data_IF_392109838243
#
_entry.id   IF_392109838243
#
_cell.length_a   1.000
_cell.length_b   1.000
_cell.length_c   1.000
_cell.angle_alpha   90.00
_cell.angle_beta   90.00
_cell.angle_gamma   90.00
#
_symmetry.space_group_name_H-M   'P 1'
#
loop_
_entity.id
_entity.type
_entity.pdbx_description
1 polymer ?
#
# COMPACT_ATOMS: atom_id res chain seq x y z
N UNK A 1 -4.50 14.23 -13.56
CA UNK A 1 -5.08 13.35 -12.58
C UNK A 1 -5.06 13.82 -10.99
N UNK A 2 -5.64 14.21 -10.11
CA UNK A 2 -5.08 14.19 -8.31
C UNK A 2 -5.24 12.52 -7.66
N UNK A 3 -4.13 12.25 -7.33
CA UNK A 3 -4.34 10.83 -6.23
C UNK A 3 -3.80 11.60 -4.59
N UNK A 4 -5.54 11.36 -3.98
CA UNK A 4 -4.98 11.70 -2.96
C UNK A 4 -4.81 10.67 -1.86
N UNK A 5 -3.23 10.55 -2.19
CA UNK A 5 -2.43 9.84 -0.97
C UNK A 5 -1.46 10.41 -0.47
N UNK A 6 -1.65 10.59 0.29
CA UNK A 6 -0.52 11.84 1.47
C UNK A 6 0.02 10.78 2.43
N UNK A 7 1.34 10.91 1.78
CA UNK A 7 2.48 10.36 3.18
C UNK A 7 3.19 11.38 4.39
N UNK A 8 3.07 12.70 3.62
CA UNK A 8 3.79 13.40 5.03
C UNK A 8 3.10 15.00 5.21
N UNK A 9 1.99 15.29 4.82
CA UNK A 9 1.00 16.38 4.92
C UNK A 9 -0.35 15.69 5.79
N UNK A 10 -0.92 16.39 5.48
CA UNK A 10 -2.61 16.27 6.28
C UNK A 10 -3.39 15.64 5.17
N UNK A 11 -3.46 14.33 5.73
CA UNK A 11 -4.33 13.07 5.56
C UNK A 11 -6.26 13.17 4.53
N UNK A 12 -6.27 14.30 5.99
CA UNK A 12 -7.77 14.48 5.64
C UNK A 12 -8.09 15.29 4.21
N UNK A 13 -7.30 15.70 4.00
CA UNK A 13 -7.25 16.61 2.79
C UNK A 13 -7.11 15.46 0.97
N UNK A 14 -6.67 14.16 1.57
CA UNK A 14 -7.13 13.53 0.32
C UNK A 14 -8.18 13.42 -0.61
N UNK A 15 -9.43 13.43 -0.20
CA UNK A 15 -10.72 13.52 -0.67
C UNK A 15 -10.60 15.20 -1.37
N UNK A 16 -10.27 15.69 -0.77
CA UNK A 16 -10.13 16.67 -1.48
C UNK A 16 -9.97 17.19 -2.52
N UNK A 17 -8.48 16.33 -2.67
CA UNK A 17 -7.90 16.24 -4.08
C UNK A 17 -8.27 15.76 -5.05
N UNK A 18 -8.54 14.20 -4.42
CA UNK A 18 -9.03 13.70 -5.08
C UNK A 18 -10.89 14.43 -6.07
N UNK A 19 -11.40 15.24 -5.63
CA UNK A 19 -12.30 15.81 -5.99
C UNK A 19 -12.35 17.03 -6.89
N UNK A 20 -11.11 17.39 -6.64
CA UNK A 20 -10.19 18.51 -7.99
C UNK A 20 -10.58 18.24 -9.07
N UNK A 21 -10.57 16.48 -9.18
CA UNK A 21 -10.45 16.20 -11.05
C UNK A 21 -11.47 16.29 -11.52
N UNK A 22 -11.50 16.53 -13.03
CA UNK A 22 -12.56 17.15 -13.66
C UNK A 22 -13.99 16.24 -13.48
N UNK A 23 -13.40 15.12 -13.27
CA UNK A 23 -14.00 13.46 -13.88
C UNK A 23 -13.56 13.04 -12.37
N UNK A 24 -13.79 12.48 -11.44
CA UNK A 24 -13.53 11.63 -10.24
C UNK A 24 -14.24 10.42 -10.25
N UNK A 25 -13.00 9.19 -11.58
CA UNK A 25 -13.13 7.85 -11.37
C UNK A 25 -12.38 7.04 -10.66
N UNK A 26 -12.63 6.31 -9.74
CA UNK A 26 -12.23 5.11 -9.51
C UNK A 26 -12.48 3.51 -10.11
N UNK A 27 -11.44 2.75 -10.66
CA UNK A 27 -11.72 1.43 -11.00
C UNK A 27 -11.51 0.34 -9.94
N UNK A 28 -12.56 -0.62 -9.74
CA UNK A 28 -12.24 -1.44 -9.13
C UNK A 28 -12.22 -2.99 -9.33
N UNK A 29 -10.95 -3.77 -9.06
CA UNK A 29 -11.11 -5.29 -9.66
C UNK A 29 -10.90 -5.97 -8.39
N UNK A 30 -11.74 -6.51 -8.24
CA UNK A 30 -11.67 -7.91 -7.21
C UNK A 30 -10.63 -8.86 -7.62
N UNK A 31 -9.82 -9.74 -7.23
CA UNK A 31 -8.87 -10.56 -7.72
C UNK A 31 -9.45 -11.86 -6.68
N UNK A 32 -9.07 -13.03 -7.22
CA UNK A 32 -9.00 -14.02 -5.98
C UNK A 32 -8.48 -14.39 -4.77
N UNK A 33 -9.32 -15.44 -4.21
CA UNK A 33 -8.81 -15.29 -2.48
C UNK A 33 -7.04 -16.43 -3.23
N UNK A 34 -6.14 -16.17 -2.41
CA UNK A 34 -4.93 -16.78 -2.33
C UNK A 34 -5.45 -17.68 -1.58
N UNK A 35 -4.78 -18.83 -2.55
CA UNK A 35 -5.21 -20.36 -2.14
C UNK A 35 -4.36 -20.67 -0.86
N UNK A 36 -4.29 -21.39 0.02
CA UNK A 36 -3.27 -21.48 0.85
C UNK A 36 -2.56 -20.44 1.92
N UNK A 37 -3.14 -19.35 1.72
CA UNK A 37 -3.05 -18.26 2.91
C UNK A 37 -3.71 -17.74 4.11
N UNK A 38 -4.83 -19.67 4.02
CA UNK A 38 -5.85 -19.12 4.88
C UNK A 38 -5.46 -19.58 6.09
N UNK A 39 -5.71 -18.44 6.81
CA UNK A 39 -4.80 -18.06 8.16
C UNK A 39 -3.40 -18.14 8.57
N UNK A 40 -2.88 -17.10 8.81
CA UNK A 40 -1.50 -17.39 9.54
C UNK A 40 -1.92 -17.91 11.10
N UNK A 41 -2.55 -18.77 10.63
CA UNK A 41 -2.69 -20.19 11.96
C UNK A 41 -1.69 -20.68 12.48
N UNK A 42 -0.68 -21.13 11.10
CA UNK A 42 0.35 -22.17 11.26
C UNK A 42 1.13 -21.33 11.47
N UNK A 43 2.19 -21.42 12.64
CA UNK A 43 3.49 -20.28 13.04
C UNK A 43 4.52 -20.48 12.19
N UNK A 44 4.30 -21.39 11.15
CA UNK A 44 5.90 -21.99 10.92
C UNK A 44 5.81 -20.80 9.07
N UNK A 45 4.51 -19.98 8.76
CA UNK A 45 4.85 -18.93 7.97
C UNK A 45 4.77 -17.71 7.95
N UNK A 46 6.40 -17.18 7.91
CA UNK A 46 6.61 -15.46 7.74
C UNK A 46 5.50 -14.42 7.52
N UNK A 47 5.08 -13.44 8.56
CA UNK A 47 4.21 -12.39 7.76
C UNK A 47 4.50 -11.28 6.76
N UNK A 48 6.56 -11.67 6.93
CA UNK A 48 6.88 -10.96 5.43
C UNK A 48 6.43 -11.85 4.10
N UNK A 49 6.50 -13.57 4.22
CA UNK A 49 6.60 -13.97 3.17
C UNK A 49 5.31 -13.75 2.55
N UNK A 50 3.94 -13.99 3.49
CA UNK A 50 2.59 -13.70 2.96
C UNK A 50 2.85 -12.00 2.29
N UNK A 51 3.19 -11.07 3.10
CA UNK A 51 3.17 -9.71 2.16
C UNK A 51 3.68 -9.43 0.93
N UNK A 52 4.88 -10.40 0.68
CA UNK A 52 5.76 -10.83 -0.69
C UNK A 52 4.53 -11.04 -1.28
N UNK A 53 4.11 -12.00 -1.02
CA UNK A 53 3.11 -12.79 -1.93
C UNK A 53 1.98 -12.32 -2.54
N UNK A 54 1.49 -11.14 -1.51
CA UNK A 54 0.12 -10.51 -1.98
C UNK A 54 0.44 -9.58 -2.61
N UNK A 55 1.72 -8.65 -2.33
CA UNK A 55 2.58 -7.70 -3.10
C UNK A 55 2.84 -8.14 -4.69
N UNK A 56 3.04 -9.32 -4.82
CA UNK A 56 3.52 -9.92 -6.19
C UNK A 56 2.10 -10.26 -6.75
N UNK A 57 1.22 -10.55 -6.35
CA UNK A 57 0.19 -10.66 -7.14
C UNK A 57 -0.86 -9.54 -7.43
N UNK A 58 -0.99 -8.67 -6.53
CA UNK A 58 -1.22 -7.07 -6.99
C UNK A 58 -0.29 -6.37 -7.87
N UNK A 59 1.35 -6.85 -7.78
CA UNK A 59 2.01 -6.26 -8.78
C UNK A 59 2.05 -6.63 -10.31
N UNK A 60 1.34 -7.92 -10.34
CA UNK A 60 0.80 -8.80 -11.79
C UNK A 60 -0.81 -7.79 -12.27
N UNK A 61 -1.22 -7.88 -11.23
CA UNK A 61 -2.56 -7.51 -11.67
C UNK A 61 -2.72 -5.85 -12.00
N UNK A 62 -1.97 -4.97 -11.49
CA UNK A 62 -2.05 -3.52 -11.86
C UNK A 62 -0.55 -3.05 -12.96
N UNK A 63 0.30 -4.89 -12.92
CA UNK A 63 1.60 -4.45 -14.23
C UNK A 63 2.39 -3.48 -13.98
N UNK A 64 2.95 -4.10 -12.43
CA UNK A 64 3.72 -3.27 -11.73
C UNK A 64 4.65 -4.14 -11.43
N UNK A 65 6.11 -3.60 -11.35
CA UNK A 65 7.18 -4.47 -10.30
C UNK A 65 7.39 -4.21 -9.12
N UNK A 66 7.22 -5.21 -8.46
CA UNK A 66 7.90 -5.19 -6.88
C UNK A 66 9.24 -5.04 -6.86
N UNK A 67 9.18 -3.37 -5.77
CA UNK A 67 10.56 -3.12 -5.46
C UNK A 67 10.99 -3.93 -4.06
N UNK A 68 12.36 -3.39 -4.41
CA UNK A 68 13.09 -4.00 -3.27
C UNK A 68 13.29 -2.48 -1.76
N UNK A 69 12.20 -1.99 -2.39
CA UNK A 69 12.54 -0.48 -1.26
C UNK A 69 11.56 -1.00 -0.18
N UNK A 70 12.78 -0.91 1.49
CA UNK A 70 12.04 -0.86 2.25
C UNK A 70 10.76 0.22 2.85
N UNK A 71 10.22 0.22 4.21
CA UNK A 71 9.75 0.97 4.61
C UNK A 71 10.08 2.40 4.70
N UNK A 72 11.70 2.44 5.50
CA UNK A 72 12.15 3.76 5.84
C UNK A 72 12.82 4.16 4.23
N UNK A 73 13.02 3.46 3.03
CA UNK A 73 13.10 3.96 1.67
C UNK A 73 12.17 4.94 1.51
N UNK A 74 11.03 4.34 1.41
CA UNK A 74 9.66 4.67 0.77
C UNK A 74 9.42 6.01 1.48
N UNK A 75 9.57 6.00 2.72
CA UNK A 75 9.18 7.38 3.44
C UNK A 75 9.92 8.48 3.43
N UNK A 76 11.28 8.26 3.46
CA UNK A 76 12.56 8.80 2.99
C UNK A 76 12.28 9.53 2.04
N UNK A 77 11.45 9.37 0.77
CA UNK A 77 12.25 9.58 -0.56
C UNK A 77 10.18 10.38 -0.80
N UNK A 78 8.97 9.99 0.14
CA UNK A 78 7.87 10.26 -0.33
C UNK A 78 7.44 11.30 0.46
N UNK A 79 8.32 11.48 2.02
CA UNK A 79 7.83 12.26 2.75
C UNK A 79 9.31 12.89 4.06
N UNK A 80 10.17 12.70 3.39
CA UNK A 80 11.39 13.39 4.19
C UNK A 80 11.70 12.62 5.29
N UNK A 81 11.29 11.52 6.23
CA UNK A 81 10.81 11.03 6.99
C UNK A 81 11.33 9.41 7.21
N UNK A 82 11.52 8.54 7.99
CA UNK A 82 12.21 7.55 8.24
C UNK A 82 10.64 6.56 8.46
N UNK A 83 9.29 7.33 8.43
CA UNK A 83 7.86 6.57 8.99
C UNK A 83 7.84 5.87 10.18
N UNK A 84 8.89 6.10 11.13
CA UNK A 84 8.69 5.79 12.35
C UNK A 84 7.70 5.87 13.01
N UNK A 85 6.71 5.24 13.18
CA UNK A 85 5.19 5.33 13.96
C UNK A 85 5.74 5.28 15.61
N UNK A 86 5.61 6.34 16.25
CA UNK A 86 5.63 6.30 17.63
C UNK A 86 4.27 5.90 18.21
N UNK A 87 4.31 4.58 18.77
CA UNK A 87 3.05 4.14 19.89
C UNK A 87 3.48 5.42 21.13
N UNK A 88 2.01 5.67 21.12
CA UNK A 88 1.64 6.24 22.27
C UNK A 88 1.12 5.85 23.03
N UNK A 89 1.56 5.18 24.68
CA UNK A 89 0.89 4.32 25.29
C UNK A 89 -0.60 5.22 25.90
#
# INVERSE_FOLDING_TARGET
MFHGTTAGGLKCLDPLFFLMNPSPIYTVQILEKLSGLSTCRDSNESRFHVANQVQGELGKALEFECTKLTRRDKYLILAGNEGMVTSTE
#
